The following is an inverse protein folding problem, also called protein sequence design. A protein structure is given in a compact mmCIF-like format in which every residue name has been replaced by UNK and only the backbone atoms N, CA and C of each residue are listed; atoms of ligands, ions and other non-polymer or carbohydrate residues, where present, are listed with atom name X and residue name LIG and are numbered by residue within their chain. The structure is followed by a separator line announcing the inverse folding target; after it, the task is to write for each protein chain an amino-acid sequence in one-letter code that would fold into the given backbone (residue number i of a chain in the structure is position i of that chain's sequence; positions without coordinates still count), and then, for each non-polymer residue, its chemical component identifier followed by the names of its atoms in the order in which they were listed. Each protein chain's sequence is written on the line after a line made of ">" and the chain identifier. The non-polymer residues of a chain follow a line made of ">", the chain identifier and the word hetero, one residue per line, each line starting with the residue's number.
data_IF_585651408469
#
_entry.id   IF_585651408469
#
_cell.length_a   1.000
_cell.length_b   1.000
_cell.length_c   1.000
_cell.angle_alpha   90.00
_cell.angle_beta   90.00
_cell.angle_gamma   90.00
#
_symmetry.space_group_name_H-M   'P 1'
#
loop_
_entity.id
_entity.type
_entity.pdbx_description
1 polymer ?
#
# COMPACT_ATOMS: atom_id res chain seq x y z
N UNK A 1 -27.60 0.00 2.91
CA UNK A 1 -26.30 0.73 3.32
C UNK A 1 -25.95 2.13 2.40
N UNK A 2 -25.81 3.12 3.02
CA UNK A 2 -25.62 3.76 2.33
C UNK A 2 -23.89 3.82 1.79
N UNK A 3 -23.60 3.75 0.56
CA UNK A 3 -21.75 3.55 0.35
C UNK A 3 -21.05 5.13 0.31
N UNK A 4 -20.67 5.69 1.25
CA UNK A 4 -19.97 7.35 0.78
C UNK A 4 -19.05 6.73 0.09
N UNK A 5 -18.58 7.10 -0.97
CA UNK A 5 -17.40 7.60 -1.91
C UNK A 5 -16.52 8.85 -1.27
N UNK A 6 -15.18 8.75 -1.08
CA UNK A 6 -14.69 9.69 -0.79
C UNK A 6 -13.63 9.90 -2.58
N UNK A 7 -13.59 11.16 -2.91
CA UNK A 7 -13.40 11.64 -4.57
C UNK A 7 -11.72 11.73 -4.24
N UNK A 8 -10.52 11.26 -4.67
CA UNK A 8 -9.57 11.18 -4.77
C UNK A 8 -9.01 12.28 -6.19
N UNK A 9 -8.36 13.55 -5.69
CA UNK A 9 -7.95 13.87 -6.99
C UNK A 9 -6.83 13.08 -7.85
N UNK A 10 -7.19 13.06 -8.68
CA UNK A 10 -6.35 11.81 -9.78
C UNK A 10 -6.11 12.51 -11.02
N UNK A 11 -5.26 12.25 -12.19
CA UNK A 11 -4.97 12.78 -13.51
C UNK A 11 -6.09 12.01 -14.50
N UNK A 12 -7.23 11.81 -14.17
CA UNK A 12 -8.45 11.03 -15.17
C UNK A 12 -9.14 12.25 -15.68
N UNK A 13 -9.49 12.29 -16.73
CA UNK A 13 -10.65 12.92 -17.47
C UNK A 13 -11.78 13.99 -17.14
N UNK A 14 -12.33 12.88 -15.93
CA UNK A 14 -12.98 13.59 -14.68
C UNK A 14 -12.29 14.37 -13.55
N UNK A 15 -11.08 14.48 -13.71
CA UNK A 15 -10.33 14.94 -12.52
C UNK A 15 -10.23 14.20 -10.58
N UNK A 16 -11.07 13.40 -10.65
CA UNK A 16 -11.08 12.15 -9.53
C UNK A 16 -11.30 10.76 -9.59
N UNK A 17 -10.67 10.39 -8.88
CA UNK A 17 -11.37 8.73 -8.68
C UNK A 17 -11.91 8.44 -7.76
N UNK A 18 -13.17 7.74 -7.52
CA UNK A 18 -13.86 7.45 -6.00
C UNK A 18 -13.01 6.12 -5.33
N UNK A 19 -13.33 6.61 -4.52
CA UNK A 19 -12.08 5.59 -3.21
C UNK A 19 -13.51 4.80 -2.31
N UNK A 20 -13.17 3.56 -2.83
CA UNK A 20 -14.38 2.53 -1.65
C UNK A 20 -13.85 2.03 -0.12
N UNK A 21 -13.81 1.54 0.75
CA UNK A 21 -13.26 1.10 1.71
C UNK A 21 -12.66 -0.05 1.43
N UNK A 22 -11.17 0.04 1.99
CA UNK A 22 -10.21 -1.28 1.43
C UNK A 22 -9.68 -0.48 0.07
N UNK A 23 -9.75 0.55 -0.50
CA UNK A 23 -9.28 0.70 -1.64
C UNK A 23 -7.94 1.77 -0.86
N UNK A 24 -7.11 1.16 -1.92
CA UNK A 24 -5.50 1.85 -1.70
C UNK A 24 -5.87 3.50 -2.26
N UNK A 25 -5.01 4.55 -1.60
CA UNK A 25 -4.69 5.83 -2.21
C UNK A 25 -3.00 5.88 -1.89
N UNK A 26 -2.48 6.25 -2.79
CA UNK A 26 -1.22 6.57 -3.51
C UNK A 26 -1.14 7.79 -3.24
N UNK A 27 -0.71 8.67 -2.03
CA UNK A 27 -0.24 9.82 -1.91
C UNK A 27 1.42 10.45 -1.85
N UNK A 28 2.12 9.69 -2.78
CA UNK A 28 3.59 10.21 -3.24
C UNK A 28 3.89 11.74 -3.63
N UNK A 29 2.70 12.16 -4.73
CA UNK A 29 2.88 13.51 -4.86
C UNK A 29 1.74 14.48 -5.35
N UNK A 30 0.62 14.70 -4.16
CA UNK A 30 -0.96 15.18 -3.83
C UNK A 30 -0.81 16.14 -4.69
N UNK A 31 0.13 17.13 -5.16
CA UNK A 31 0.24 18.68 -5.05
C UNK A 31 0.32 18.18 -7.16
N UNK A 32 0.69 17.41 -7.26
CA UNK A 32 1.10 17.21 -8.60
C UNK A 32 0.29 17.06 -9.73
N UNK A 33 0.20 17.97 -11.00
CA UNK A 33 -1.08 18.03 -11.93
C UNK A 33 -1.39 16.64 -12.28
N UNK A 34 -0.34 16.13 -12.95
CA UNK A 34 -0.28 14.36 -13.77
C UNK A 34 -0.01 13.71 -13.40
N UNK A 35 0.67 13.14 -11.69
CA UNK A 35 1.33 11.98 -10.82
C UNK A 35 0.45 12.03 -9.45
N UNK A 36 -0.42 12.95 -9.57
CA UNK A 36 -1.41 12.60 -8.33
C UNK A 36 -2.57 12.04 -8.14
N UNK A 37 -2.52 11.38 -7.05
CA UNK A 37 -3.40 10.85 -6.46
C UNK A 37 -3.82 9.51 -6.99
N UNK A 38 -3.50 8.30 -6.93
CA UNK A 38 -4.09 6.91 -7.43
C UNK A 38 -4.85 6.24 -6.57
N UNK A 39 -6.36 5.80 -7.49
CA UNK A 39 -6.92 4.86 -6.58
C UNK A 39 -6.58 3.25 -7.05
N UNK A 40 -6.18 2.28 -5.66
CA UNK A 40 -6.23 1.06 -6.46
C UNK A 40 -7.02 0.36 -6.21
N UNK A 41 -8.32 -0.65 -6.82
CA UNK A 41 -9.07 -0.75 -6.29
C UNK A 41 -9.17 -2.07 -5.55
N UNK A 42 -9.40 -2.65 -4.66
CA UNK A 42 -9.01 -3.38 -3.65
C UNK A 42 -7.32 -4.05 -3.60
N UNK A 43 -6.72 -3.29 -4.12
CA UNK A 43 -5.12 -3.45 -4.74
C UNK A 43 -4.36 -2.45 -4.09
N UNK A 44 -3.02 -2.53 -3.32
CA UNK A 44 -2.41 -1.56 -3.61
C UNK A 44 -0.84 -2.08 -4.41
N UNK A 45 -1.08 -0.21 -5.03
CA UNK A 45 -0.01 -0.10 -6.20
C UNK A 45 1.40 -0.70 -5.38
N UNK A 46 2.39 -0.41 -6.38
CA UNK A 46 4.08 -0.88 -5.41
C UNK A 46 4.17 -0.14 -4.49
N UNK A 47 4.62 -0.90 -3.25
CA UNK A 47 5.33 -0.31 -1.95
C UNK A 47 6.80 0.14 -2.27
N UNK A 48 6.73 1.71 -2.11
CA UNK A 48 7.92 2.68 -2.00
C UNK A 48 8.97 2.17 -0.44
N UNK A 49 9.99 2.66 -0.77
CA UNK A 49 10.76 2.62 0.28
C UNK A 49 10.37 3.49 1.44
N UNK A 50 9.52 4.84 0.82
CA UNK A 50 9.13 5.72 2.14
C UNK A 50 7.12 5.52 2.33
N UNK A 51 6.84 4.14 1.82
CA UNK A 51 5.33 3.65 1.66
C UNK A 51 4.59 4.94 1.42
N UNK A 52 4.11 5.68 0.60
CA UNK A 52 3.14 6.83 0.38
C UNK A 52 1.85 6.08 -0.19
N UNK A 53 1.73 4.94 0.49
CA UNK A 53 0.57 4.14 0.40
C UNK A 53 -0.55 4.32 1.49
N UNK A 54 -1.58 5.20 1.47
CA UNK A 54 -2.95 5.09 2.06
C UNK A 54 -3.86 4.28 2.50
N UNK A 55 -4.72 4.24 2.99
CA UNK A 55 -6.10 3.19 2.92
C UNK A 55 -6.98 3.85 3.58
N UNK A 56 -8.56 3.59 2.72
CA UNK A 56 -9.75 4.36 3.53
C UNK A 56 -10.04 3.20 4.16
N UNK A 57 -10.67 3.85 5.66
CA UNK A 57 -10.89 3.17 6.68
C UNK A 57 -12.40 3.51 6.86
N UNK A 58 -13.56 2.15 7.81
CA UNK A 58 -14.58 2.66 7.97
C UNK A 58 -14.66 3.98 8.27
N UNK A 59 -14.30 4.59 9.81
CA UNK A 59 -14.47 6.13 10.02
C UNK A 59 -14.36 6.78 8.99
N UNK A 60 -14.30 6.94 7.92
CA UNK A 60 -13.91 7.87 6.18
C UNK A 60 -12.58 8.27 6.51
N UNK A 61 -11.90 7.80 7.31
CA UNK A 61 -10.32 8.57 7.75
C UNK A 61 -9.38 8.11 6.32
N UNK A 62 -8.09 8.79 6.09
CA UNK A 62 -7.22 7.99 5.14
C UNK A 62 -6.17 7.93 6.18
N UNK A 63 -5.54 7.21 6.56
CA UNK A 63 -4.68 6.62 6.92
C UNK A 63 -3.93 6.23 6.02
N UNK A 64 -1.73 6.34 6.20
CA UNK A 64 -0.93 5.09 6.30
C UNK A 64 -1.49 3.95 6.15
N UNK A 65 -0.89 2.88 5.14
CA UNK A 65 -0.20 1.27 5.80
C UNK A 65 0.39 1.05 6.87
N UNK A 66 0.23 0.94 7.92
CA UNK A 66 0.86 0.47 8.40
C UNK A 66 1.95 -0.57 8.15
N UNK A 67 3.72 -0.52 9.05
CA UNK A 67 4.42 -1.65 8.92
C UNK A 67 4.17 -3.10 8.57
N UNK A 68 2.94 -3.07 9.66
CA UNK A 68 2.13 -4.63 9.33
C UNK A 68 1.59 -4.81 8.19
N UNK A 69 1.07 -4.18 7.73
CA UNK A 69 0.42 -4.10 6.47
C UNK A 69 0.93 -4.29 5.10
N UNK A 70 2.00 -3.56 5.36
CA UNK A 70 3.01 -3.67 4.20
C UNK A 70 3.87 -4.86 4.03
N UNK A 71 4.29 -5.36 5.43
CA UNK A 71 5.04 -6.56 5.18
C UNK A 71 3.90 -7.70 4.95
N UNK A 72 2.79 -7.69 5.11
CA UNK A 72 1.33 -8.64 4.63
C UNK A 72 1.07 -8.54 3.15
N UNK A 73 1.34 -7.39 2.73
CA UNK A 73 0.91 -7.05 1.31
C UNK A 73 2.47 -7.53 0.62
N UNK A 74 3.49 -7.94 0.86
CA UNK A 74 4.47 -8.56 0.36
C UNK A 74 4.40 -9.80 1.03
N UNK A 75 3.69 -11.01 1.50
CA UNK A 75 3.48 -11.40 1.83
C UNK A 75 4.30 -12.25 3.08
N UNK A 76 5.21 -11.39 3.77
CA UNK A 76 5.88 -12.00 5.03
C UNK A 76 4.63 -12.43 5.77
N UNK A 77 5.04 -13.69 6.73
CA UNK A 77 4.44 -14.25 7.58
C UNK A 77 4.38 -13.01 9.14
N UNK A 78 3.16 -12.76 9.60
CA UNK A 78 3.33 -11.92 10.78
C UNK A 78 4.41 -12.10 11.91
N UNK A 79 5.09 -13.62 12.17
CA UNK A 79 5.81 -14.18 13.07
C UNK A 79 7.49 -13.21 12.36
N UNK A 80 7.63 -13.57 10.95
CA UNK A 80 8.82 -12.45 10.96
C UNK A 80 8.33 -11.06 11.14
N UNK A 81 7.70 -10.40 10.44
CA UNK A 81 6.96 -8.85 10.61
C UNK A 81 7.73 -8.72 12.31
N UNK A 82 7.12 -9.76 13.27
CA UNK A 82 7.06 -9.00 15.26
C UNK A 82 8.73 -9.75 15.23
N UNK A 83 9.09 -10.12 14.81
CA UNK A 83 10.45 -10.60 15.13
C UNK A 83 11.19 -9.10 14.24
N UNK A 84 11.15 -8.81 13.52
CA UNK A 84 11.96 -7.70 12.58
C UNK A 84 11.57 -6.46 13.01
N UNK A 85 10.40 -5.99 13.79
CA UNK A 85 9.85 -4.72 14.54
C UNK A 85 10.07 -4.79 15.63
N UNK A 86 11.06 -5.89 16.84
CA UNK A 86 11.49 -6.00 17.48
C UNK A 86 13.04 -5.09 17.72
N UNK A 87 13.68 -4.85 16.69
CA UNK A 87 14.79 -4.54 16.58
C UNK A 87 14.72 -3.57 14.94
N UNK A 88 13.64 -3.27 15.01
CA UNK A 88 13.74 -2.21 13.72
C UNK A 88 12.80 -1.30 14.12
N UNK A 89 13.43 0.46 13.68
CA UNK A 89 11.69 1.04 13.43
C UNK A 89 11.17 1.24 12.21
N UNK A 90 9.94 2.23 12.94
CA UNK A 90 9.12 1.92 11.47
C UNK A 90 9.38 2.52 10.17
N UNK A 91 10.11 3.18 10.35
CA UNK A 91 10.94 3.44 8.86
C UNK A 91 11.69 2.53 8.54
N UNK A 92 12.70 2.14 9.01
CA UNK A 92 12.78 1.15 8.60
C UNK A 92 12.45 -0.21 8.48
N UNK A 93 11.19 -0.37 8.70
CA UNK A 93 10.13 -1.82 8.62
C UNK A 93 9.87 -1.32 6.72
N UNK A 94 9.40 0.11 6.93
CA UNK A 94 8.85 0.45 5.45
C UNK A 94 9.99 0.24 3.98
N UNK A 95 11.36 0.54 4.62
CA UNK A 95 12.48 0.47 3.68
C UNK A 95 12.24 -1.04 3.20
N UNK A 96 12.55 -1.59 4.39
CA UNK A 96 12.48 -2.92 4.09
C UNK A 96 11.14 -3.64 3.19
N UNK A 97 10.01 -3.46 3.91
CA UNK A 97 9.02 -4.00 2.57
C UNK A 97 8.91 -3.27 1.51
N UNK A 98 9.31 -2.21 1.51
CA UNK A 98 9.88 -1.51 -0.27
C UNK A 98 10.63 -2.20 -1.35
N UNK A 99 12.15 -1.94 -0.29
CA UNK A 99 13.11 -2.92 -1.35
C UNK A 99 12.75 -4.42 -1.36
N UNK A 100 11.58 -5.35 -1.25
CA UNK A 100 11.70 -6.49 -0.38
C UNK A 100 11.00 -7.19 -2.04
N UNK A 101 10.72 -7.99 -2.70
CA UNK A 101 10.49 -8.95 -3.19
C UNK A 101 8.93 -9.98 -3.00
N UNK A 102 8.21 -9.64 -3.30
CA UNK A 102 6.45 -10.54 -2.93
C UNK A 102 6.82 -11.98 -2.59
N UNK A 103 7.00 -12.29 -1.35
CA UNK A 103 7.19 -14.05 -1.18
C UNK A 103 6.68 -14.94 -2.25
N UNK A 104 5.54 -14.78 -2.36
CA UNK A 104 4.60 -15.60 -3.24
C UNK A 104 5.01 -15.93 -4.80
N UNK A 105 5.84 -14.60 -4.97
CA UNK A 105 6.42 -14.79 -6.43
C UNK A 105 7.27 -15.20 -6.22
N UNK A 106 8.71 -14.95 -5.86
CA UNK A 106 9.38 -16.02 -5.45
C UNK A 106 9.12 -17.27 -4.93
N UNK A 107 8.52 -17.38 -4.19
CA UNK A 107 8.50 -18.79 -4.02
C UNK A 107 7.90 -19.44 -5.28
N UNK A 108 7.26 -19.21 -6.31
CA UNK A 108 6.74 -19.73 -7.53
C UNK A 108 7.16 -19.64 -8.49
N UNK A 109 8.79 -18.85 -8.59
CA UNK A 109 9.99 -18.73 -9.06
C UNK A 109 11.07 -20.11 -9.02
N UNK A 110 10.86 -20.11 -7.55
CA UNK A 110 11.91 -20.62 -7.06
C UNK A 110 11.42 -22.16 -7.05
N UNK A 111 10.29 -22.87 -7.21
CA UNK A 111 9.78 -24.08 -7.63
C UNK A 111 9.93 -24.62 -9.27
N UNK A 112 10.14 -23.37 -10.10
CA UNK A 112 10.40 -23.68 -11.75
C UNK A 112 12.32 -23.82 -11.78
N UNK A 113 13.32 -23.18 -10.62
CA UNK A 113 14.46 -23.42 -10.70
C UNK A 113 14.54 -24.58 -10.35
N UNK A 114 14.83 -25.41 -11.05
CA UNK A 114 15.91 -27.10 -11.58
C UNK A 114 17.32 -26.70 -11.23
#
# INVERSE_FOLDING_TARGET
>A
MKTYKIRIKEATKKGYAEADLGDSINFSVPNSKTRRGRVGKKITHTLDTACNQAVLTEDFRIRRLTPKETWRLQGFSDSAFERASKVNSDTQLYRQAGNSVSVPVIFAIAQRLK
#
